data_IF_801151647984
#
_entry.id   IF_801151647984
#
_cell.length_a   1.000
_cell.length_b   1.000
_cell.length_c   1.000
_cell.angle_alpha   90.00
_cell.angle_beta   90.00
_cell.angle_gamma   90.00
#
_symmetry.space_group_name_H-M   'P 1'
#
loop_
_entity.id
_entity.type
_entity.pdbx_description
1 polymer ?
#
# COMPACT_ATOMS: atom_id res chain seq x y z
N UNK A 1 16.17 -15.72 14.24
CA UNK A 1 15.56 -14.86 13.64
C UNK A 1 16.26 -14.18 12.42
N UNK A 2 16.51 -14.37 10.83
CA UNK A 2 16.63 -13.69 9.78
C UNK A 2 17.77 -13.25 10.44
N UNK A 3 19.23 -12.44 9.73
CA UNK A 3 19.60 -11.74 10.02
C UNK A 3 18.90 -10.03 9.10
N UNK A 4 18.23 -9.28 10.27
CA UNK A 4 17.49 -8.15 9.54
C UNK A 4 18.29 -6.96 9.08
N UNK A 5 19.65 -7.09 8.88
CA UNK A 5 20.86 -5.89 8.97
C UNK A 5 20.94 -5.97 7.46
N UNK A 6 20.80 -6.73 6.76
CA UNK A 6 20.83 -6.51 5.55
C UNK A 6 20.07 -5.56 4.52
N UNK A 7 20.30 -4.23 3.51
CA UNK A 7 19.45 -3.85 3.06
C UNK A 7 18.65 -3.98 2.06
N UNK A 8 18.90 -4.97 1.61
CA UNK A 8 18.24 -5.17 0.48
C UNK A 8 17.66 -6.76 0.51
N UNK A 9 16.21 -7.57 -0.15
CA UNK A 9 15.99 -8.72 -0.09
C UNK A 9 16.82 -9.41 -0.85
N UNK A 10 17.34 -9.32 -1.96
CA UNK A 10 18.44 -9.66 -3.00
C UNK A 10 19.72 -9.86 -2.45
N UNK A 11 20.04 -9.42 -1.34
CA UNK A 11 21.38 -9.33 -0.43
C UNK A 11 21.62 -10.00 0.56
N UNK A 12 20.01 -10.51 0.63
CA UNK A 12 19.80 -11.71 1.92
C UNK A 12 20.19 -12.98 1.42
N UNK A 13 21.12 -13.73 2.24
CA UNK A 13 21.64 -15.34 2.28
C UNK A 13 20.72 -16.32 1.63
N UNK A 14 21.06 -17.48 0.84
CA UNK A 14 19.77 -18.04 0.15
C UNK A 14 19.56 -18.89 1.34
N UNK A 15 20.55 -19.34 2.58
CA UNK A 15 20.76 -20.18 3.78
C UNK A 15 19.19 -19.60 4.86
N UNK A 16 18.72 -18.12 4.28
CA UNK A 16 18.19 -17.67 5.12
C UNK A 16 16.75 -17.32 4.33
N UNK A 17 16.43 -17.33 3.21
CA UNK A 17 15.57 -17.41 2.13
C UNK A 17 14.96 -18.45 1.80
N UNK A 18 15.93 -20.07 1.49
CA UNK A 18 15.73 -21.14 1.41
C UNK A 18 14.58 -21.89 2.20
N UNK A 19 14.40 -21.71 3.79
CA UNK A 19 13.57 -22.22 5.22
C UNK A 19 11.77 -21.41 4.72
N UNK A 20 12.07 -20.11 4.08
CA UNK A 20 10.82 -19.36 3.88
C UNK A 20 9.89 -19.40 2.53
N UNK A 21 10.79 -20.13 2.04
CA UNK A 21 9.81 -20.26 0.19
C UNK A 21 9.67 -21.74 1.07
N UNK A 22 10.55 -22.94 1.70
CA UNK A 22 9.83 -24.49 1.78
C UNK A 22 8.55 -23.90 2.56
N UNK A 23 8.45 -23.32 3.59
CA UNK A 23 7.30 -22.74 4.34
C UNK A 23 6.06 -22.66 3.90
N UNK A 24 6.43 -21.84 2.83
CA UNK A 24 5.18 -21.46 1.90
C UNK A 24 4.95 -22.66 0.80
N UNK A 25 5.78 -23.05 0.59
CA UNK A 25 5.36 -24.53 -0.35
C UNK A 25 4.49 -25.54 0.20
N UNK A 26 5.35 -25.79 1.76
CA UNK A 26 4.51 -26.93 2.79
C UNK A 26 3.27 -26.53 2.87
N UNK A 27 3.06 -25.18 2.64
CA UNK A 27 1.27 -24.73 3.42
C UNK A 27 0.26 -24.40 2.57
N UNK A 28 0.75 -23.98 1.08
CA UNK A 28 0.50 -23.88 0.12
C UNK A 28 0.69 -24.32 -1.23
N UNK A 29 -0.95 -25.16 -1.56
CA UNK A 29 -0.74 -25.76 -3.19
C UNK A 29 0.01 -24.15 -4.23
N UNK A 30 0.95 -24.12 -4.48
CA UNK A 30 1.55 -23.37 -5.36
C UNK A 30 1.30 -23.64 -6.47
N UNK A 31 0.09 -23.31 -7.45
CA UNK A 31 0.02 -23.27 -8.96
C UNK A 31 0.53 -22.52 -9.71
N UNK A 32 0.70 -22.77 -11.07
CA UNK A 32 0.98 -21.92 -11.88
C UNK A 32 2.40 -21.84 -12.07
N UNK A 33 2.89 -20.78 -13.30
CA UNK A 33 4.47 -21.13 -13.79
C UNK A 33 5.23 -20.56 -12.62
N UNK A 34 6.52 -21.56 -12.27
CA UNK A 34 7.77 -21.14 -11.07
C UNK A 34 8.28 -20.26 -11.18
N UNK A 35 8.42 -19.60 -12.07
CA UNK A 35 9.21 -18.22 -12.41
C UNK A 35 8.49 -17.39 -11.87
N UNK A 36 7.22 -17.03 -11.93
CA UNK A 36 6.08 -16.15 -11.98
C UNK A 36 5.59 -15.88 -10.45
N UNK A 37 5.55 -17.34 -9.90
CA UNK A 37 5.30 -18.15 -8.36
C UNK A 37 6.60 -17.29 -8.03
N UNK A 38 7.48 -17.65 -8.15
CA UNK A 38 8.71 -17.90 -7.24
C UNK A 38 9.26 -15.84 -7.24
N UNK A 39 9.01 -15.06 -8.33
CA UNK A 39 9.26 -13.51 -8.41
C UNK A 39 8.06 -12.59 -7.42
N UNK A 40 6.71 -13.82 -7.47
CA UNK A 40 5.82 -12.99 -6.36
C UNK A 40 5.73 -12.80 -5.13
N UNK A 41 6.38 -14.16 -4.54
CA UNK A 41 7.11 -14.34 -3.64
C UNK A 41 8.31 -14.07 -3.00
N UNK A 42 9.18 -13.54 -3.92
CA UNK A 42 10.33 -12.65 -3.57
C UNK A 42 9.83 -10.74 -3.69
N UNK A 43 8.72 -10.76 -3.72
CA UNK A 43 8.18 -9.19 -3.82
C UNK A 43 7.43 -9.10 -2.88
N UNK A 44 6.94 -10.26 -2.34
CA UNK A 44 6.17 -10.22 -1.07
C UNK A 44 7.08 -10.37 0.21
N UNK A 45 7.81 -10.86 0.29
CA UNK A 45 9.14 -11.57 1.12
C UNK A 45 10.16 -9.69 1.59
N UNK A 46 10.09 -9.35 0.97
CA UNK A 46 11.43 -8.09 0.17
C UNK A 46 10.58 -6.51 0.82
N UNK A 47 9.02 -6.69 0.45
CA UNK A 47 7.78 -5.79 0.86
C UNK A 47 7.92 -6.20 2.44
N UNK A 48 8.08 -7.52 3.00
CA UNK A 48 7.28 -7.79 4.10
C UNK A 48 8.68 -7.06 5.00
N UNK A 49 10.10 -7.62 4.98
CA UNK A 49 11.57 -7.21 5.25
C UNK A 49 11.39 -5.43 5.68
N UNK A 50 11.06 -5.19 4.34
CA UNK A 50 11.12 -3.71 3.91
C UNK A 50 10.41 -2.86 5.02
N UNK A 51 8.71 -3.21 5.54
CA UNK A 51 7.84 -2.92 6.36
C UNK A 51 8.06 -3.05 7.61
N UNK A 52 8.94 -4.51 8.06
CA UNK A 52 9.34 -4.32 9.37
C UNK A 52 10.31 -3.68 9.68
N UNK A 53 11.60 -3.60 8.74
CA UNK A 53 12.49 -2.32 9.30
C UNK A 53 12.29 -1.03 9.21
N UNK A 54 11.17 -0.66 8.23
CA UNK A 54 10.03 0.46 8.70
C UNK A 54 9.86 0.78 9.95
N UNK A 55 9.27 0.34 10.59
CA UNK A 55 8.26 0.06 11.72
C UNK A 55 9.68 0.25 12.96
N UNK A 56 10.70 -0.96 12.53
CA UNK A 56 11.87 -0.49 13.87
C UNK A 56 12.43 1.20 13.48
N UNK A 57 12.46 1.25 12.35
CA UNK A 57 13.37 2.59 12.46
C UNK A 57 12.27 3.91 12.87
N UNK A 58 10.84 3.30 13.15
CA UNK A 58 10.02 4.10 13.82
C UNK A 58 9.80 4.34 15.32
N UNK A 59 9.85 3.18 15.99
CA UNK A 59 10.36 2.96 17.24
C UNK A 59 11.70 3.62 17.47
N UNK A 60 12.70 3.35 16.79
CA UNK A 60 13.89 3.77 17.17
C UNK A 60 13.88 5.64 17.11
N UNK A 61 13.26 6.52 15.81
CA UNK A 61 13.40 7.86 16.03
C UNK A 61 12.63 7.95 17.02
N UNK A 62 11.42 7.86 17.39
CA UNK A 62 10.80 8.37 19.17
C UNK A 62 11.10 7.93 20.03
N UNK A 63 11.97 6.76 19.93
CA UNK A 63 12.62 6.45 21.43
C UNK A 63 14.30 7.36 21.32
N UNK A 64 14.79 7.70 20.16
CA UNK A 64 15.78 8.41 20.50
C UNK A 64 15.28 9.98 20.51
N UNK A 65 14.44 10.49 20.41
CA UNK A 65 13.90 11.63 20.42
C UNK A 65 13.55 11.80 21.99
N UNK A 66 12.94 10.95 22.95
CA UNK A 66 12.19 11.00 23.75
C UNK A 66 13.16 10.67 25.25
N UNK A 67 14.11 9.76 25.19
CA UNK A 67 15.14 9.20 25.69
C UNK A 67 16.66 9.65 25.11
N UNK A 68 17.32 9.89 24.12
CA UNK A 68 18.50 9.54 23.74
C UNK A 68 19.03 8.21 23.29
N UNK A 69 20.28 8.86 22.64
CA UNK A 69 20.85 7.72 21.93
C UNK A 69 21.31 6.32 22.97
N UNK A 70 21.94 6.42 24.23
CA UNK A 70 22.44 6.14 24.94
C UNK A 70 21.15 5.00 25.54
N UNK A 71 19.62 5.24 25.73
CA UNK A 71 18.97 4.22 26.29
C UNK A 71 18.34 3.69 25.08
N UNK A 72 17.94 4.31 24.00
CA UNK A 72 17.58 3.72 22.55
C UNK A 72 18.07 2.29 22.12
N UNK A 73 20.22 2.30 22.38
CA UNK A 73 20.43 1.54 22.01
C UNK A 73 21.03 -0.08 22.95
N UNK A 74 20.44 0.25 24.39
CA UNK A 74 20.01 -0.63 25.33
C UNK A 74 18.38 -1.15 25.45
N UNK A 75 17.61 -0.82 24.59
CA UNK A 75 16.67 -0.86 25.17
C UNK A 75 15.76 -1.68 23.62
N UNK A 76 16.33 -2.79 22.99
CA UNK A 76 15.54 -3.27 21.77
C UNK A 76 14.16 -3.61 22.21
N UNK A 77 12.88 -3.23 20.43
CA UNK A 77 11.72 -4.05 20.98
C UNK A 77 11.80 -5.67 21.30
N UNK A 78 11.22 -6.12 21.66
CA UNK A 78 10.92 -7.62 22.28
C UNK A 78 11.00 -8.47 21.17
N UNK A 79 10.44 -8.36 19.81
CA UNK A 79 10.69 -9.51 18.91
C UNK A 79 11.98 -8.88 17.95
N UNK A 80 13.23 -8.32 18.84
CA UNK A 80 14.12 -7.90 17.95
C UNK A 80 15.47 -8.44 18.92
N UNK A 81 16.96 -9.14 18.43
CA UNK A 81 17.55 -9.51 19.16
C UNK A 81 18.53 -8.39 19.10
N UNK A 82 19.26 -8.11 20.78
CA UNK A 82 20.01 -6.68 20.47
C UNK A 82 21.24 -6.51 19.96
N UNK A 83 21.73 -7.41 18.90
CA UNK A 83 22.84 -7.90 17.99
C UNK A 83 22.29 -6.93 16.59
N UNK A 84 20.66 -7.58 16.45
CA UNK A 84 20.03 -7.41 14.85
C UNK A 84 20.09 -5.45 15.38
N UNK A 85 19.58 -5.23 16.44
CA UNK A 85 19.04 -4.04 16.96
C UNK A 85 19.86 -3.20 16.62
N UNK A 86 21.40 -3.24 17.34
CA UNK A 86 22.82 -2.32 16.88
C UNK A 86 22.93 -2.20 15.56
N UNK A 87 22.94 -3.64 14.67
CA UNK A 87 23.18 -3.54 13.63
C UNK A 87 22.58 -3.00 12.44
N UNK A 88 21.22 -2.76 12.73
CA UNK A 88 20.26 -1.84 12.09
C UNK A 88 20.74 -0.21 12.00
N UNK A 89 21.04 0.04 13.82
CA UNK A 89 21.74 1.22 14.38
C UNK A 89 22.58 1.85 13.45
N UNK A 90 23.51 0.91 13.76
CA UNK A 90 24.64 1.43 12.77
C UNK A 90 24.96 1.15 11.77
N UNK A 91 24.62 0.33 10.60
CA UNK A 91 25.03 0.09 9.56
C UNK A 91 24.27 0.44 8.45
N UNK A 92 22.80 0.91 8.83
CA UNK A 92 22.09 1.06 8.40
C UNK A 92 21.17 2.71 8.53
N UNK A 93 21.05 3.01 9.98
CA UNK A 93 20.31 4.31 10.40
C UNK A 93 20.82 5.40 10.47
N UNK A 94 22.47 5.21 11.25
CA UNK A 94 23.11 6.33 11.45
C UNK A 94 24.15 6.69 10.15
N UNK A 95 24.49 5.37 8.89
CA UNK A 95 25.11 5.16 8.17
C UNK A 95 24.87 6.93 7.17
N UNK A 96 25.77 7.25 6.52
CA UNK A 96 25.87 8.60 6.33
C UNK A 96 25.01 8.30 4.74
N UNK A 97 25.50 7.82 3.83
CA UNK A 97 24.55 7.38 2.60
C UNK A 97 23.08 7.57 2.63
N UNK A 98 22.67 6.76 3.91
CA UNK A 98 21.52 6.80 4.19
C UNK A 98 20.90 7.81 4.16
N UNK A 99 21.18 8.64 5.39
CA UNK A 99 21.37 9.79 5.53
C UNK A 99 20.76 11.30 4.74
N UNK A 100 21.90 10.76 3.66
CA UNK A 100 21.97 12.11 2.65
C UNK A 100 20.94 11.42 1.39
N UNK A 101 20.74 10.33 1.04
CA UNK A 101 19.17 9.53 0.23
C UNK A 101 18.22 9.50 0.74
N UNK A 102 17.79 9.69 1.93
CA UNK A 102 16.83 10.43 2.75
C UNK A 102 16.55 11.75 3.02
N UNK A 103 17.20 12.43 3.10
CA UNK A 103 17.24 14.24 2.68
C UNK A 103 17.06 14.19 1.12
N UNK A 104 17.97 13.84 0.59
CA UNK A 104 17.44 14.01 -1.27
C UNK A 104 16.12 13.78 -1.74
N UNK A 105 16.04 12.40 -0.98
CA UNK A 105 13.96 12.08 -1.28
C UNK A 105 13.24 12.85 -0.90
N UNK A 106 13.56 13.93 0.55
CA UNK A 106 12.69 14.57 1.38
C UNK A 106 12.76 15.48 0.89
N UNK A 107 13.48 16.07 -0.28
CA UNK A 107 13.74 17.57 -0.65
C UNK A 107 13.14 17.34 -2.32
N UNK A 108 13.32 16.45 -2.90
CA UNK A 108 12.46 15.93 -4.01
C UNK A 108 11.36 15.76 -4.00
N UNK A 109 10.44 15.51 -3.19
CA UNK A 109 9.28 15.26 -2.56
C UNK A 109 8.43 16.52 -2.41
N UNK A 110 9.19 17.51 -2.10
CA UNK A 110 8.79 18.81 -1.39
C UNK A 110 8.90 19.86 -2.67
N UNK A 111 9.81 19.59 -3.18
CA UNK A 111 9.88 20.41 -4.53
C UNK A 111 9.22 20.44 -5.44
N UNK A 112 8.57 19.20 -5.30
CA UNK A 112 7.91 18.79 -6.70
C UNK A 112 6.41 17.90 -5.89
N UNK A 113 5.29 19.01 -5.28
CA UNK A 113 4.34 18.23 -5.12
C UNK A 113 3.70 18.33 -6.03
N UNK A 114 3.35 18.86 -6.91
CA UNK A 114 2.21 18.70 -8.16
C UNK A 114 2.46 17.63 -8.79
N UNK A 115 3.97 17.03 -9.06
CA UNK A 115 4.28 15.41 -9.67
C UNK A 115 3.71 14.29 -9.06
N UNK A 116 3.58 14.89 -7.50
CA UNK A 116 3.31 13.56 -6.43
C UNK A 116 2.34 13.56 -6.48
N UNK A 117 1.01 14.52 -6.71
CA UNK A 117 -0.70 14.85 -6.66
C UNK A 117 -1.01 13.80 -7.89
N UNK A 118 -1.79 12.46 -7.46
CA UNK A 118 -2.61 11.73 -8.36
C UNK A 118 -3.42 12.51 -9.33
N UNK A 119 -3.60 12.90 -10.71
CA UNK A 119 -4.50 13.27 -10.88
C UNK A 119 -6.06 13.28 -11.41
N UNK A 120 -6.14 11.47 -11.31
CA UNK A 120 -6.95 11.26 -11.67
C UNK A 120 -8.02 10.29 -10.14
N UNK A 121 -7.66 10.98 -9.26
CA UNK A 121 -8.91 10.49 -7.91
C UNK A 121 -8.45 8.74 -7.31
N UNK A 122 -8.83 8.26 -7.24
CA UNK A 122 -8.59 6.91 -6.96
C UNK A 122 -9.08 5.52 -8.10
N UNK A 123 -9.67 6.46 -8.88
CA UNK A 123 -10.12 4.97 -9.70
C UNK A 123 -8.33 5.00 -10.26
N UNK A 124 -8.13 4.00 -11.06
CA UNK A 124 -7.38 3.75 -11.81
C UNK A 124 -7.39 4.09 -13.72
N UNK A 125 -6.38 4.19 -13.85
CA UNK A 125 -6.59 4.52 -15.16
C UNK A 125 -7.20 3.49 -16.59
N UNK A 126 -6.97 2.09 -16.26
CA UNK A 126 -7.55 1.42 -16.96
C UNK A 126 -8.94 1.02 -16.59
N UNK A 127 -9.42 1.31 -15.63
CA UNK A 127 -11.28 2.28 -15.28
C UNK A 127 -11.35 2.90 -16.01
N UNK A 128 -10.92 4.30 -16.07
CA UNK A 128 -11.47 5.06 -17.11
C UNK A 128 -11.14 4.67 -18.62
N UNK A 129 -10.39 4.21 -18.79
CA UNK A 129 -10.54 3.88 -20.40
C UNK A 129 -11.50 2.83 -20.61
N UNK A 130 -12.19 1.75 -20.05
CA UNK A 130 -12.99 0.93 -19.57
C UNK A 130 -14.11 1.58 -19.70
N UNK A 131 -14.54 2.85 -18.76
CA UNK A 131 -15.63 3.53 -18.85
C UNK A 131 -16.01 4.51 -19.95
N UNK A 132 -14.64 5.10 -20.77
CA UNK A 132 -14.40 5.38 -21.74
C UNK A 132 -15.12 4.77 -23.05
N UNK A 133 -14.70 3.35 -23.08
CA UNK A 133 -15.09 2.53 -24.21
C UNK A 133 -16.37 2.26 -23.95
N UNK A 134 -17.00 2.24 -22.67
CA UNK A 134 -18.66 1.61 -22.75
C UNK A 134 -19.32 2.87 -22.95
N UNK A 135 -18.81 3.91 -22.65
CA UNK A 135 -19.88 5.17 -23.54
C UNK A 135 -19.71 5.33 -24.65
N UNK A 136 -18.59 5.14 -25.49
CA UNK A 136 -18.58 4.77 -26.63
C UNK A 136 -19.75 3.39 -27.32
N UNK A 137 -19.53 2.32 -26.80
CA UNK A 137 -20.61 1.48 -26.93
C UNK A 137 -21.92 1.30 -27.00
N UNK A 138 -22.28 2.51 -26.39
CA UNK A 138 -23.60 2.62 -25.17
C UNK A 138 -24.41 3.65 -26.66
N UNK A 139 -23.54 4.97 -27.45
CA UNK A 139 -23.51 6.08 -28.39
C UNK A 139 -24.13 5.06 -29.50
N UNK A 140 -22.91 4.46 -29.89
CA UNK A 140 -22.69 3.11 -30.96
C UNK A 140 -24.34 2.34 -31.06
N UNK A 141 -24.85 1.90 -29.97
CA UNK A 141 -25.63 1.06 -29.94
C UNK A 141 -27.19 1.71 -30.13
N UNK A 142 -27.34 2.86 -29.16
CA UNK A 142 -28.42 3.71 -29.38
C UNK A 142 -28.57 4.63 -30.99
N UNK A 143 -28.09 4.38 -31.75
CA UNK A 143 -27.54 4.91 -32.92
C UNK A 143 -27.92 3.66 -34.06
N UNK A 144 -28.63 2.39 -33.77
CA UNK A 144 -28.46 1.40 -34.44
C UNK A 144 -30.55 1.54 -34.67
N UNK A 145 -30.98 1.88 -33.89
CA UNK A 145 -32.42 1.73 -34.11
C UNK A 145 -32.69 3.44 -34.72
N UNK A 146 -33.44 3.95 -35.74
CA UNK A 146 -33.53 4.95 -36.88
C UNK A 146 -34.83 5.65 -36.37
N UNK A 147 -35.58 4.96 -35.46
CA UNK A 147 -36.83 5.78 -35.01
C UNK A 147 -36.57 5.72 -33.23
N UNK A 148 -34.96 5.73 -32.98
CA UNK A 148 -35.03 6.06 -31.37
C UNK A 148 -34.23 7.21 -31.16
N UNK A 149 -34.72 7.75 -30.30
CA UNK A 149 -34.25 9.37 -29.97
C UNK A 149 -32.89 9.05 -29.01
N UNK A 150 -32.03 9.70 -29.97
CA UNK A 150 -30.40 9.22 -29.66
C UNK A 150 -29.85 10.01 -28.50
N UNK A 151 -29.21 9.37 -27.60
CA UNK A 151 -28.90 9.39 -25.86
C UNK A 151 -28.44 10.79 -25.91
N UNK A 152 -28.73 12.15 -25.23
CA UNK A 152 -28.13 13.04 -24.35
C UNK A 152 -26.58 12.25 -24.31
N UNK A 153 -25.05 13.21 -24.55
CA UNK A 153 -24.09 12.73 -23.89
C UNK A 153 -24.18 12.90 -22.25
N UNK A 154 -24.93 13.67 -21.87
CA UNK A 154 -24.75 13.64 -20.63
C UNK A 154 -25.78 12.02 -19.96
N UNK A 155 -26.92 11.40 -20.49
CA UNK A 155 -26.87 10.31 -20.50
C UNK A 155 -26.97 9.34 -20.13
N UNK A 156 -25.79 9.06 -21.31
CA UNK A 156 -24.63 8.12 -21.94
C UNK A 156 -23.96 8.02 -20.41
N UNK A 157 -23.12 9.09 -20.05
CA UNK A 157 -22.29 9.44 -18.88
C UNK A 157 -22.77 9.27 -17.28
N UNK A 158 -24.15 9.46 -16.98
CA UNK A 158 -24.81 8.99 -16.28
C UNK A 158 -25.09 7.56 -16.10
N UNK A 159 -25.08 6.53 -17.09
CA UNK A 159 -25.64 5.71 -17.27
C UNK A 159 -24.13 4.51 -16.97
N UNK A 160 -23.04 4.95 -17.12
CA UNK A 160 -21.79 4.12 -17.38
C UNK A 160 -21.02 4.58 -15.97
N UNK A 161 -21.14 6.12 -15.99
CA UNK A 161 -20.25 6.58 -14.59
C UNK A 161 -21.11 6.31 -13.18
N UNK A 162 -22.45 6.08 -13.42
CA UNK A 162 -23.41 6.30 -12.40
C UNK A 162 -23.57 7.41 -12.11
N UNK A 163 -24.82 7.48 -11.11
CA UNK A 163 -25.32 9.16 -10.45
C UNK A 163 -24.59 9.15 -9.42
N UNK A 164 -23.06 9.69 -9.77
CA UNK A 164 -22.75 10.64 -8.58
C UNK A 164 -23.49 11.21 -7.18
N UNK A 165 -23.17 10.61 -5.62
CA UNK A 165 -24.17 10.16 -5.11
C UNK A 165 -23.05 12.09 -4.06
N UNK A 166 -23.92 12.79 -4.15
CA UNK A 166 -23.54 14.05 -3.09
C UNK A 166 -23.88 15.22 -4.55
N UNK A 167 -23.22 15.56 -5.88
CA UNK A 167 -23.30 16.29 -7.10
C UNK A 167 -24.43 16.86 -6.86
N UNK A 168 -24.98 18.18 -6.51
CA UNK A 168 -25.88 19.25 -6.54
C UNK A 168 -25.62 20.04 -8.12
N UNK A 169 -26.49 20.07 -8.83
CA UNK A 169 -25.84 21.06 -9.81
C UNK A 169 -26.42 23.11 -9.60
N UNK A 170 -24.97 23.37 -9.95
CA UNK A 170 -25.26 24.81 -9.86
C UNK A 170 -24.42 24.79 -8.36
N UNK A 171 -23.80 24.20 -7.81
CA UNK A 171 -23.03 24.11 -6.50
C UNK A 171 -21.72 23.53 -6.15
N UNK A 172 -21.49 22.85 -7.18
CA UNK A 172 -19.88 22.37 -7.28
C UNK A 172 -20.10 21.00 -5.80
N UNK A 173 -18.77 20.61 -6.03
CA UNK A 173 -18.52 19.16 -5.01
C UNK A 173 -18.62 19.85 -3.67
N UNK A 174 -19.69 19.19 -3.20
CA UNK A 174 -19.87 19.62 -1.58
C UNK A 174 -18.91 18.95 -1.06
N UNK A 175 -18.18 19.71 -0.03
CA UNK A 175 -17.14 18.87 1.12
C UNK A 175 -17.49 18.04 1.74
N UNK A 176 -16.98 16.74 1.89
CA UNK A 176 -17.32 15.18 1.39
C UNK A 176 -17.80 14.87 3.17
N UNK A 177 -18.85 14.70 2.99
CA UNK A 177 -19.59 13.95 4.01
C UNK A 177 -18.78 12.25 4.31
N UNK A 178 -18.08 11.88 4.59
CA UNK A 178 -17.27 10.47 4.60
C UNK A 178 -18.20 9.49 3.95
N UNK A 179 -18.73 8.88 3.23
CA UNK A 179 -19.08 7.71 2.67
C UNK A 179 -18.07 6.88 1.84
N UNK A 180 -18.00 5.67 2.79
CA UNK A 180 -16.91 4.90 1.98
C UNK A 180 -18.12 3.99 0.87
N UNK A 181 -17.10 3.96 -0.24
CA UNK A 181 -17.82 3.55 -1.57
C UNK A 181 -17.77 1.84 -1.42
N UNK A 182 -19.09 1.08 -1.24
CA UNK A 182 -19.60 -0.10 -1.07
C UNK A 182 -19.52 -0.25 -2.75
N UNK A 183 -18.43 -0.77 -3.18
CA UNK A 183 -18.52 -1.36 -4.92
C UNK A 183 -19.49 -2.36 -4.97
N UNK A 184 -20.33 -2.70 -5.82
CA UNK A 184 -21.22 -3.38 -5.95
C UNK A 184 -20.66 -4.53 -7.08
N UNK A 185 -19.73 -5.47 -6.75
CA UNK A 185 -19.82 -6.49 -7.85
C UNK A 185 -19.64 -7.80 -6.63
N UNK A 186 -20.13 -8.53 -6.93
CA UNK A 186 -20.49 -10.38 -5.72
C UNK A 186 -18.92 -10.61 -6.02
N UNK A 187 -18.49 -11.08 -7.34
CA UNK A 187 -16.64 -11.46 -7.30
C UNK A 187 -15.61 -10.25 -6.76
N UNK A 188 -16.28 -9.06 -6.35
CA UNK A 188 -15.00 -7.97 -6.10
C UNK A 188 -15.49 -8.49 -4.51
N UNK A 189 -16.27 -8.42 -4.29
CA UNK A 189 -17.03 -8.89 -2.33
C UNK A 189 -15.99 -9.98 -2.09
N UNK A 190 -16.28 -10.66 -2.72
CA UNK A 190 -16.01 -12.53 -2.67
C UNK A 190 -14.07 -12.48 -2.62
N UNK A 191 -13.52 -11.96 -3.47
CA UNK A 191 -12.40 -11.60 -3.55
C UNK A 191 -11.72 -11.06 -3.36
N UNK A 192 -12.27 -10.12 -2.41
CA UNK A 192 -11.57 -9.20 -1.15
C UNK A 192 -11.84 -9.62 0.79
N UNK A 193 -13.11 -10.46 0.66
CA UNK A 193 -13.10 -11.18 1.62
C UNK A 193 -12.28 -12.24 1.57
N UNK A 194 -11.76 -13.29 0.44
CA UNK A 194 -10.62 -14.21 0.57
C UNK A 194 -9.46 -13.59 0.41
N UNK A 195 -9.19 -12.31 0.08
CA UNK A 195 -8.17 -11.61 0.32
C UNK A 195 -7.62 -11.29 2.21
N UNK A 196 -9.04 -10.66 2.71
CA UNK A 196 -8.81 -10.28 3.96
C UNK A 196 -8.76 -11.52 4.97
N UNK A 197 -9.29 -12.89 4.94
CA UNK A 197 -9.44 -14.32 5.30
C UNK A 197 -7.75 -14.57 4.99
N UNK A 198 -7.61 -14.69 3.91
CA UNK A 198 -5.93 -14.78 3.81
C UNK A 198 -4.70 -13.75 4.35
N UNK A 199 -4.79 -12.60 4.70
CA UNK A 199 -4.59 -11.87 5.46
C UNK A 199 -4.47 -11.94 6.87
N UNK A 200 -5.71 -11.78 7.10
CA UNK A 200 -5.93 -12.45 8.88
C UNK A 200 -5.35 -14.21 9.35
N UNK A 201 -5.31 -15.10 8.10
CA UNK A 201 -4.25 -15.99 8.27
C UNK A 201 -3.14 -16.16 8.55
N UNK A 202 -2.50 -15.39 7.72
CA UNK A 202 -1.10 -14.72 7.83
C UNK A 202 -0.50 -14.05 9.38
N UNK A 203 -1.54 -13.83 10.19
CA UNK A 203 -1.35 -12.07 10.68
C UNK A 203 -1.46 -13.14 12.43
N UNK A 204 -2.67 -14.43 12.04
CA UNK A 204 -2.26 -15.60 13.24
C UNK A 204 -1.00 -16.47 13.51
N UNK A 205 -0.59 -16.71 12.16
CA UNK A 205 0.60 -17.21 11.83
C UNK A 205 1.61 -16.76 12.24
N UNK A 206 1.94 -15.77 12.11
CA UNK A 206 2.94 -14.67 12.86
C UNK A 206 2.93 -14.56 13.79
N UNK A 207 1.84 -14.43 14.80
CA UNK A 207 1.50 -13.64 16.22
C UNK A 207 2.06 -15.02 16.91
N UNK A 208 1.25 -16.39 16.14
CA UNK A 208 2.10 -18.05 16.99
C UNK A 208 3.32 -17.95 17.12
N UNK A 209 3.91 -17.35 15.98
CA UNK A 209 5.56 -17.32 15.98
C UNK A 209 6.46 -16.02 17.42
N UNK A 210 5.47 -15.52 18.21
CA UNK A 210 5.98 -14.32 18.71
C UNK A 210 6.07 -12.60 17.45
N UNK A 211 5.36 -12.78 16.12
CA UNK A 211 5.29 -11.63 15.84
C UNK A 211 4.46 -11.10 16.24
N UNK A 212 4.19 -10.34 17.19
CA UNK A 212 2.62 -9.47 18.00
C UNK A 212 2.16 -8.39 17.61
N UNK A 213 3.49 -7.89 16.08
CA UNK A 213 2.83 -6.68 16.04
C UNK A 213 1.08 -5.98 15.27
N UNK A 214 0.52 -5.09 15.60
CA UNK A 214 -0.64 -4.96 15.11
C UNK A 214 -0.46 -4.77 13.64
N UNK A 215 -0.74 -5.09 12.36
CA UNK A 215 -1.06 -4.94 11.28
C UNK A 215 -2.20 -4.05 11.21
N UNK A 216 -2.09 -2.76 11.23
CA UNK A 216 -3.27 -1.82 11.24
C UNK A 216 -3.21 -1.91 9.55
N UNK A 217 -4.65 -1.58 8.68
CA UNK A 217 -4.37 -1.10 7.50
C UNK A 217 -4.16 0.25 7.09
N UNK A 218 -2.59 0.78 7.58
CA UNK A 218 -2.20 2.06 7.40
C UNK A 218 -3.01 2.74 6.00
N UNK A 219 -4.28 3.29 5.66
CA UNK A 219 -4.25 4.26 4.72
C UNK A 219 -3.87 5.44 5.55
N UNK A 220 -2.85 6.03 4.45
CA UNK A 220 -2.77 7.55 5.07
C UNK A 220 -3.55 8.63 4.57
N UNK A 221 -4.58 8.59 5.05
CA UNK A 221 -5.04 9.86 4.70
C UNK A 221 -4.49 10.77 5.59
N UNK A 222 -4.00 12.04 5.02
CA UNK A 222 -2.67 12.83 4.85
C UNK A 222 -3.94 13.73 5.22
N UNK A 223 -3.92 14.09 6.75
CA UNK A 223 -4.58 15.09 7.84
C UNK A 223 -3.53 16.49 7.26
N UNK A 224 -3.76 17.39 6.22
CA UNK A 224 -3.14 19.12 6.38
C UNK A 224 -3.49 19.85 7.90
N UNK A 225 -2.49 19.67 8.71
CA UNK A 225 -2.16 20.75 9.60
C UNK A 225 -2.78 22.05 9.11
N UNK A 226 -2.84 23.05 8.75
CA UNK A 226 -3.16 24.56 8.86
C UNK A 226 -2.46 25.43 10.16
N UNK A 227 -1.37 25.53 10.08
CA UNK A 227 -0.69 26.37 11.22
C UNK A 227 -1.07 27.69 10.86
N UNK A 228 -2.23 28.27 12.03
CA UNK A 228 -2.52 29.67 12.09
C UNK A 228 -1.17 30.08 12.68
N UNK A 229 -1.18 31.21 11.73
CA UNK A 229 0.02 32.51 12.06
C UNK A 229 -0.22 33.47 12.85
N UNK A 230 0.96 33.86 13.58
CA UNK A 230 0.67 34.91 14.65
C UNK A 230 1.42 35.91 13.65
#
# INVERSE_FOLDING_TARGET
MPNIGVRKWKKVADSIKQPMYQCVEDKFDLQGDSVDVNKSLNTKFANSLRQHVYRLHTKYKKAKLTHGDEYVRNHPPENVTAENWIELIDKKWTDSDFKELSLKNKKNRNENPDKNKHRVGSKSLAVRVHEGEEMLRLEEEHLVDPDAIPLTPEEVSVRVLKPRSGYVKGLGIRPSSSLRTIASSAELKEANKRHEEMTANILEFLRSQGFTTPFGSGGSSSSSYRGDGN
#
